data_IF_724282698969
#
_entry.id   IF_724282698969
#
_cell.length_a   1.000
_cell.length_b   1.000
_cell.length_c   1.000
_cell.angle_alpha   90.00
_cell.angle_beta   90.00
_cell.angle_gamma   90.00
#
_symmetry.space_group_name_H-M   'P 1'
#
loop_
_entity.id
_entity.type
_entity.pdbx_description
1 polymer ?
#
# COMPACT_ATOMS: atom_id res chain seq x y z
N UNK A 1 -11.13 27.28 31.10
CA UNK A 1 -11.17 26.68 30.66
C UNK A 1 -12.15 25.43 30.04
N UNK A 2 -12.46 25.39 28.68
CA UNK A 2 -13.15 24.17 28.25
C UNK A 2 -12.37 22.91 28.14
N UNK A 3 -12.78 22.20 28.70
CA UNK A 3 -12.11 20.67 28.59
C UNK A 3 -12.38 19.94 27.34
N UNK A 4 -11.37 19.75 26.87
CA UNK A 4 -11.31 19.62 25.25
C UNK A 4 -11.42 18.02 25.81
N UNK A 5 -12.47 17.24 25.12
CA UNK A 5 -12.84 15.99 25.32
C UNK A 5 -13.00 14.77 24.35
N UNK A 6 -12.61 15.75 23.09
CA UNK A 6 -12.46 15.42 21.91
C UNK A 6 -11.13 14.77 20.80
N UNK A 7 -10.79 13.52 20.30
CA UNK A 7 -9.27 14.04 19.49
C UNK A 7 -9.56 15.14 18.43
N UNK A 8 -8.38 15.23 17.92
CA UNK A 8 -8.21 16.29 16.65
C UNK A 8 -8.49 15.81 15.25
N UNK A 9 -9.47 16.49 14.96
CA UNK A 9 -9.87 16.02 13.56
C UNK A 9 -9.26 14.99 12.74
N UNK A 10 -9.97 13.86 12.03
CA UNK A 10 -9.31 13.09 11.09
C UNK A 10 -8.40 12.05 11.81
N UNK A 11 -8.34 11.96 13.65
CA UNK A 11 -8.05 11.01 14.10
C UNK A 11 -8.97 10.56 15.24
N UNK A 12 -8.47 9.21 16.09
CA UNK A 12 -9.91 8.84 16.47
C UNK A 12 -9.03 7.70 17.91
N UNK A 13 -10.00 7.38 18.53
CA UNK A 13 -9.62 6.38 19.47
C UNK A 13 -10.61 4.78 19.09
N UNK A 14 -9.45 3.90 18.67
CA UNK A 14 -9.93 2.52 18.35
C UNK A 14 -9.65 1.65 19.71
N UNK A 15 -10.88 0.64 20.19
CA UNK A 15 -11.31 0.23 21.59
C UNK A 15 -12.13 -0.93 21.28
N UNK A 16 -12.29 -1.69 22.34
CA UNK A 16 -12.96 -3.07 22.55
C UNK A 16 -12.96 -3.78 21.68
N UNK A 17 -13.93 -4.39 20.83
CA UNK A 17 -14.22 -5.35 19.75
C UNK A 17 -13.18 -4.40 18.07
N UNK A 18 -13.40 -3.51 18.30
CA UNK A 18 -12.51 -2.76 16.77
C UNK A 18 -11.27 -3.42 17.11
N UNK A 19 -10.84 -3.16 18.27
CA UNK A 19 -9.24 -2.84 18.33
C UNK A 19 -8.59 -4.49 18.52
N UNK A 20 -9.43 -5.57 18.73
CA UNK A 20 -8.86 -6.20 18.63
C UNK A 20 -9.27 -7.41 17.22
N UNK A 21 -10.09 -6.92 16.51
CA UNK A 21 -10.14 -7.02 14.95
C UNK A 21 -8.97 -6.92 14.30
N UNK A 22 -8.75 -5.37 14.53
CA UNK A 22 -7.56 -4.71 14.16
C UNK A 22 -6.62 -5.71 14.76
N UNK A 23 -6.27 -5.49 15.57
CA UNK A 23 -4.76 -6.59 16.02
C UNK A 23 -5.07 -8.00 15.11
N UNK A 24 -6.06 -8.68 15.13
CA UNK A 24 -6.38 -9.76 14.33
C UNK A 24 -6.26 -9.89 12.86
N UNK A 25 -6.56 -8.73 12.39
CA UNK A 25 -6.04 -8.40 10.93
C UNK A 25 -4.45 -8.33 10.86
N UNK A 26 -3.54 -7.35 11.51
CA UNK A 26 -2.15 -6.76 11.96
C UNK A 26 -1.62 -8.42 11.86
N UNK A 27 -2.14 -9.42 13.06
CA UNK A 27 -1.35 -10.92 12.53
C UNK A 27 -1.82 -11.59 11.69
N UNK A 28 -2.71 -11.43 11.07
CA UNK A 28 -3.41 -12.82 10.13
C UNK A 28 -2.14 -11.98 8.61
N UNK A 29 -1.91 -10.69 8.77
CA UNK A 29 -1.02 -10.22 7.98
C UNK A 29 0.41 -10.35 7.75
N UNK A 30 0.66 -10.31 9.04
CA UNK A 30 2.18 -10.39 9.30
C UNK A 30 2.59 -11.79 9.02
N UNK A 31 1.79 -12.91 9.60
CA UNK A 31 2.14 -14.21 9.30
C UNK A 31 2.21 -14.36 7.96
N UNK A 32 1.56 -13.67 6.46
CA UNK A 32 1.77 -14.33 5.44
C UNK A 32 3.17 -13.28 5.13
N UNK A 33 3.35 -12.27 5.62
CA UNK A 33 4.88 -11.42 5.20
C UNK A 33 6.20 -12.49 5.94
N UNK A 34 5.91 -13.42 7.14
CA UNK A 34 6.45 -13.83 7.51
C UNK A 34 7.02 -15.62 6.38
N UNK A 35 5.78 -16.12 6.46
CA UNK A 35 5.79 -17.17 5.39
C UNK A 35 6.63 -17.01 4.42
N UNK A 36 6.86 -15.89 3.52
CA UNK A 36 7.73 -15.26 2.66
C UNK A 36 9.29 -15.08 2.76
N UNK A 37 9.34 -15.27 4.28
CA UNK A 37 11.26 -15.23 4.48
C UNK A 37 11.10 -13.31 4.78
N UNK A 38 10.12 -12.75 4.85
CA UNK A 38 10.10 -11.35 5.07
C UNK A 38 10.46 -11.26 6.89
N UNK A 39 11.68 -10.20 7.05
CA UNK A 39 12.18 -10.34 8.11
C UNK A 39 11.10 -8.32 8.47
N UNK A 40 11.23 -8.28 10.24
CA UNK A 40 10.63 -7.22 11.18
C UNK A 40 11.89 -5.94 10.85
N UNK A 41 11.40 -4.64 10.38
CA UNK A 41 12.07 -3.92 10.40
C UNK A 41 11.12 -2.62 10.93
N UNK A 42 11.46 -1.70 12.11
CA UNK A 42 10.79 -0.72 12.80
C UNK A 42 11.74 0.62 12.65
N UNK A 43 11.15 2.03 11.94
CA UNK A 43 11.75 2.95 11.56
C UNK A 43 11.17 3.93 12.90
N UNK A 44 11.97 5.06 12.56
CA UNK A 44 11.34 5.97 13.39
C UNK A 44 10.26 6.93 13.07
N UNK A 45 9.12 6.91 13.88
CA UNK A 45 8.03 7.51 13.85
C UNK A 45 7.97 9.22 13.14
N UNK A 46 9.01 10.11 13.58
CA UNK A 46 9.78 11.08 12.70
C UNK A 46 11.29 11.24 12.18
N UNK A 47 11.39 11.54 11.13
CA UNK A 47 12.71 12.05 9.90
C UNK A 47 13.06 13.33 9.89
N UNK A 48 14.21 13.29 9.31
CA UNK A 48 14.28 14.70 8.64
C UNK A 48 13.52 15.01 7.86
N UNK A 49 12.81 16.36 7.42
CA UNK A 49 12.81 16.61 6.43
C UNK A 49 13.01 16.40 5.37
N UNK A 50 14.25 16.22 4.81
CA UNK A 50 14.87 15.73 3.80
C UNK A 50 14.83 14.26 3.39
N UNK A 51 14.02 13.50 4.19
CA UNK A 51 13.93 12.04 3.91
C UNK A 51 12.90 12.65 3.54
N UNK A 52 11.91 13.18 3.37
CA UNK A 52 10.62 13.28 2.67
C UNK A 52 10.61 14.16 1.19
N UNK A 53 11.67 14.79 1.27
CA UNK A 53 11.54 16.12 0.39
C UNK A 53 11.05 15.68 -0.97
N UNK A 54 11.04 16.79 -2.03
CA UNK A 54 9.74 16.50 -3.59
C UNK A 54 10.78 15.83 -4.32
N UNK A 55 12.10 15.63 -4.11
CA UNK A 55 12.45 14.09 -4.89
C UNK A 55 12.39 13.12 -4.45
N UNK A 56 11.55 12.75 -3.41
CA UNK A 56 12.26 11.41 -2.62
C UNK A 56 10.68 11.34 -1.96
N UNK A 57 9.36 12.16 -1.74
CA UNK A 57 8.60 12.19 -1.32
C UNK A 57 7.29 11.98 -2.41
N UNK A 58 6.80 10.91 -1.17
CA UNK A 58 5.15 10.62 -2.22
C UNK A 58 3.73 11.15 -1.56
N UNK A 59 4.38 12.16 -0.48
CA UNK A 59 3.25 13.22 -0.39
C UNK A 59 3.43 14.79 -0.49
N UNK A 60 2.55 15.72 -1.13
CA UNK A 60 3.14 17.26 -1.18
C UNK A 60 3.50 18.01 0.54
N UNK A 61 4.51 19.05 0.17
CA UNK A 61 5.27 19.22 1.66
C UNK A 61 4.12 19.83 2.22
N UNK A 62 3.15 20.36 1.58
CA UNK A 62 2.30 21.09 2.58
C UNK A 62 1.26 20.40 3.25
N UNK A 63 1.03 19.45 2.89
CA UNK A 63 0.42 17.78 3.55
C UNK A 63 1.40 17.12 4.84
N UNK A 64 2.60 17.41 5.04
CA UNK A 64 3.11 17.26 6.05
C UNK A 64 3.23 17.32 7.37
N UNK A 65 2.88 16.93 8.55
CA UNK A 65 3.18 17.57 9.60
C UNK A 65 4.72 18.04 10.21
N UNK A 66 4.85 19.46 10.01
CA UNK A 66 6.64 19.45 10.62
C UNK A 66 6.73 20.11 11.70
N UNK A 67 7.56 20.02 12.54
CA UNK A 67 7.70 20.30 13.67
C UNK A 67 9.56 20.53 13.85
N UNK A 68 10.00 21.38 15.13
CA UNK A 68 11.54 21.64 15.05
C UNK A 68 11.55 20.71 16.04
N UNK A 69 13.25 20.56 16.24
CA UNK A 69 13.96 20.11 17.31
C UNK A 69 14.53 21.27 18.00
N UNK A 70 15.24 20.83 19.22
CA UNK A 70 15.94 21.70 19.79
C UNK A 70 17.11 22.50 19.27
N UNK A 71 18.27 22.04 18.00
CA UNK A 71 18.66 22.23 17.31
C UNK A 71 18.58 23.25 15.94
N UNK A 72 17.08 23.32 16.09
CA UNK A 72 16.38 24.00 14.86
C UNK A 72 16.26 23.41 13.68
N UNK A 73 16.50 21.82 13.41
CA UNK A 73 16.27 20.98 12.81
C UNK A 73 14.75 20.75 12.55
N UNK A 74 14.64 20.72 11.11
CA UNK A 74 12.77 20.47 10.46
C UNK A 74 12.60 18.93 10.24
N UNK A 75 11.56 18.45 11.45
CA UNK A 75 11.13 17.15 11.79
C UNK A 75 9.94 16.96 11.16
N UNK A 76 9.64 15.63 10.61
CA UNK A 76 7.94 15.44 10.04
C UNK A 76 7.92 14.00 10.74
N UNK A 77 6.34 14.05 11.10
CA UNK A 77 5.45 12.83 11.45
C UNK A 77 5.56 12.10 9.84
N UNK A 78 6.12 10.98 9.84
CA UNK A 78 6.38 10.18 8.39
C UNK A 78 5.04 9.69 7.85
N UNK A 79 4.94 10.24 6.29
CA UNK A 79 3.65 10.32 6.23
C UNK A 79 3.49 8.90 4.81
N UNK A 80 4.87 8.14 5.24
CA UNK A 80 4.99 6.74 4.47
C UNK A 80 6.37 6.24 5.03
N UNK A 81 5.92 4.52 4.44
CA UNK A 81 7.50 4.16 4.70
C UNK A 81 8.44 3.85 4.27
N UNK A 82 8.59 3.89 2.76
CA UNK A 82 9.14 3.42 1.67
C UNK A 82 10.23 4.19 1.62
N UNK A 83 10.23 5.42 1.79
CA UNK A 83 11.21 6.41 2.21
C UNK A 83 12.23 6.41 3.59
N UNK A 84 11.53 6.04 4.51
CA UNK A 84 11.81 5.49 5.88
C UNK A 84 13.14 4.06 5.67
N UNK A 85 12.81 2.90 5.22
CA UNK A 85 13.07 1.95 5.04
C UNK A 85 14.12 1.94 3.91
N UNK A 86 13.74 2.41 2.91
CA UNK A 86 15.27 2.84 1.93
C UNK A 86 16.49 3.88 2.48
N UNK A 87 15.99 4.82 3.43
CA UNK A 87 17.17 5.34 3.90
C UNK A 87 17.89 4.23 5.04
N UNK A 88 16.97 3.48 5.82
CA UNK A 88 17.56 2.57 6.56
C UNK A 88 18.47 1.33 6.06
N UNK A 89 17.84 0.84 4.97
CA UNK A 89 18.65 -0.07 3.90
C UNK A 89 19.99 0.61 3.08
N UNK A 90 19.99 1.80 2.86
CA UNK A 90 21.07 2.38 2.46
C UNK A 90 22.09 2.38 3.36
N UNK A 91 21.92 2.22 4.71
CA UNK A 91 22.76 2.78 5.97
C UNK A 91 23.43 1.48 6.19
N UNK A 92 22.32 0.35 6.71
CA UNK A 92 22.97 -0.68 7.49
C UNK A 92 22.62 -2.02 6.41
N UNK A 93 22.51 -1.93 5.16
CA UNK A 93 22.68 -3.51 4.58
C UNK A 93 23.13 -3.21 2.88
N UNK A 94 23.37 -4.39 2.64
CA UNK A 94 24.33 -4.53 1.67
C UNK A 94 23.33 -4.96 0.04
N UNK A 95 22.92 -4.09 -0.56
CA UNK A 95 21.66 -4.74 -1.52
C UNK A 95 21.98 -5.38 -2.44
N UNK A 96 23.25 -5.28 -3.10
CA UNK A 96 24.54 -5.08 -4.26
C UNK A 96 24.78 -6.67 -3.65
N UNK A 97 24.93 -6.70 -2.74
CA UNK A 97 25.67 -8.60 -2.21
C UNK A 97 24.39 -9.75 -2.50
N UNK A 98 23.41 -9.54 -1.64
CA UNK A 98 22.28 -10.12 -1.29
C UNK A 98 20.82 -9.12 -1.35
N UNK A 99 20.01 -9.98 -2.21
CA UNK A 99 18.75 -9.07 -1.46
C UNK A 99 18.05 -8.90 -0.52
N UNK A 100 17.54 -7.79 0.30
CA UNK A 100 17.27 -7.35 1.49
C UNK A 100 15.61 -7.75 1.69
N UNK A 101 15.04 -8.19 1.93
CA UNK A 101 13.52 -8.39 2.54
C UNK A 101 12.95 -7.68 3.59
N UNK A 102 12.40 -7.11 3.70
CA UNK A 102 11.47 -6.31 5.17
C UNK A 102 10.99 -6.12 5.07
N UNK A 103 9.49 -6.59 5.87
CA UNK A 103 8.56 -5.55 6.37
C UNK A 103 8.22 -4.90 7.68
N UNK A 104 7.36 -3.88 7.00
CA UNK A 104 6.83 -3.05 8.16
C UNK A 104 5.27 -2.91 8.87
N UNK A 105 4.92 -2.60 10.24
CA UNK A 105 3.69 -2.23 10.55
C UNK A 105 3.65 -0.72 11.43
N UNK A 106 2.98 0.19 10.51
CA UNK A 106 2.75 1.10 12.18
C UNK A 106 1.99 2.22 11.52
N UNK A 107 1.67 3.43 11.99
CA UNK A 107 1.43 4.66 11.25
C UNK A 107 1.82 5.31 10.75
N UNK A 108 1.18 6.16 9.63
CA UNK A 108 1.74 7.23 8.83
C UNK A 108 0.55 8.15 9.18
N UNK A 109 0.57 9.66 8.85
CA UNK A 109 0.63 10.67 9.18
C UNK A 109 0.28 11.82 7.95
N UNK A 110 -0.78 12.09 7.63
CA UNK A 110 -1.08 13.03 6.49
C UNK A 110 -1.78 14.46 7.04
N UNK A 111 -1.39 15.32 6.62
CA UNK A 111 -2.12 16.24 7.14
C UNK A 111 -2.85 17.01 5.99
N UNK A 112 -3.97 16.14 5.49
CA UNK A 112 -4.82 16.46 4.65
C UNK A 112 -5.86 17.50 4.61
N UNK A 113 -6.82 18.31 4.10
CA UNK A 113 -7.74 19.50 4.35
C UNK A 113 -8.97 18.20 4.53
N UNK A 114 -9.54 19.45 5.89
CA UNK A 114 -10.72 19.04 6.31
C UNK A 114 -12.04 18.33 5.45
N UNK A 115 -12.06 18.23 4.30
CA UNK A 115 -13.35 18.90 3.84
C UNK A 115 -13.68 17.48 3.35
N UNK A 116 -12.88 15.96 3.52
CA UNK A 116 -12.88 14.75 2.99
C UNK A 116 -12.88 13.98 3.69
N UNK A 117 -13.76 14.22 4.95
CA UNK A 117 -13.64 12.81 5.94
C UNK A 117 -12.96 12.05 5.91
N UNK A 118 -11.56 11.99 5.67
CA UNK A 118 -10.24 11.14 5.29
C UNK A 118 -9.77 11.24 6.92
N UNK A 119 -9.28 10.20 7.17
CA UNK A 119 -8.07 10.17 8.60
C UNK A 119 -6.84 10.85 8.19
N UNK A 120 -6.25 11.14 9.33
CA UNK A 120 -5.03 11.58 9.18
C UNK A 120 -3.98 10.61 9.43
N UNK A 121 -4.57 10.07 10.47
CA UNK A 121 -3.65 8.86 11.08
C UNK A 121 -4.30 7.37 10.84
N UNK A 122 -3.25 6.82 9.33
CA UNK A 122 -3.68 5.25 9.20
C UNK A 122 -2.53 4.38 9.36
N UNK A 123 -3.39 2.95 9.51
CA UNK A 123 -2.11 1.79 9.79
C UNK A 123 -2.16 1.60 8.58
N UNK A 124 -0.56 1.17 8.19
CA UNK A 124 0.09 0.32 7.15
C UNK A 124 0.72 -0.40 7.69
N UNK A 125 0.76 -1.28 6.82
CA UNK A 125 1.37 -2.79 6.79
C UNK A 125 2.35 -3.14 4.97
N UNK A 126 3.40 -3.35 5.18
CA UNK A 126 4.11 -3.09 4.15
C UNK A 126 5.40 -4.04 4.29
N UNK A 127 5.85 -4.34 2.45
CA UNK A 127 6.88 -5.06 2.22
C UNK A 127 7.54 -4.50 1.41
N UNK A 128 8.97 -4.52 1.27
CA UNK A 128 10.00 -4.10 0.53
C UNK A 128 11.05 -5.26 0.44
N UNK A 129 11.19 -5.56 -1.21
CA UNK A 129 12.24 -6.42 -1.48
C UNK A 129 13.01 -5.52 -2.40
N UNK A 130 14.78 -5.59 -1.73
CA UNK A 130 15.71 -4.62 -2.66
C UNK A 130 16.65 -5.26 -3.08
N UNK A 131 17.18 -4.82 -4.20
CA UNK A 131 18.47 -5.61 -4.56
C UNK A 131 17.94 -6.79 -5.51
N UNK A 132 16.97 -6.80 -6.23
CA UNK A 132 16.11 -7.78 -6.99
C UNK A 132 15.31 -7.20 -8.27
N UNK A 133 16.10 -7.00 -9.22
CA UNK A 133 15.30 -6.54 -10.64
C UNK A 133 14.68 -8.12 -11.36
N UNK A 134 14.19 -8.83 -10.97
CA UNK A 134 13.63 -10.03 -11.67
C UNK A 134 12.08 -9.68 -11.50
N UNK A 135 11.63 -10.38 -12.69
CA UNK A 135 9.97 -10.42 -12.55
C UNK A 135 9.29 -11.61 -11.77
N UNK A 136 10.09 -12.56 -11.22
CA UNK A 136 10.14 -13.23 -10.19
C UNK A 136 10.11 -12.48 -8.72
N UNK A 137 10.45 -11.39 -8.74
CA UNK A 137 10.65 -10.69 -7.16
C UNK A 137 8.79 -9.81 -7.38
N UNK A 138 8.55 -9.20 -8.11
CA UNK A 138 7.33 -9.08 -8.61
C UNK A 138 5.81 -9.41 -8.59
N UNK A 139 6.44 -10.86 -9.14
CA UNK A 139 5.11 -11.87 -9.32
C UNK A 139 5.07 -12.30 -8.02
N UNK A 140 6.00 -12.82 -7.10
CA UNK A 140 5.85 -13.06 -5.77
C UNK A 140 5.45 -12.24 -4.79
N UNK A 141 5.51 -10.78 -4.76
CA UNK A 141 4.90 -9.55 -3.87
C UNK A 141 3.37 -9.49 -4.44
N UNK A 142 3.14 -10.11 -5.91
CA UNK A 142 1.83 -9.78 -6.50
C UNK A 142 0.91 -10.84 -5.67
N UNK A 143 1.77 -12.06 -5.28
CA UNK A 143 1.02 -13.37 -5.05
C UNK A 143 0.59 -12.91 -3.49
N UNK A 144 1.68 -12.65 -2.48
CA UNK A 144 2.01 -12.27 -1.34
C UNK A 144 0.71 -10.87 -1.00
N UNK A 145 0.77 -9.93 -1.93
CA UNK A 145 -0.74 -8.90 -1.52
C UNK A 145 -1.98 -9.99 -1.90
N UNK A 146 -2.00 -11.02 -3.10
CA UNK A 146 -3.51 -11.81 -2.78
C UNK A 146 -3.32 -12.48 -2.08
N UNK A 147 -2.44 -13.48 -1.08
CA UNK A 147 -2.40 -13.86 -0.19
C UNK A 147 -3.07 -13.55 1.06
N UNK A 148 -2.35 -12.64 1.57
CA UNK A 148 -2.36 -11.37 2.24
C UNK A 148 -3.72 -11.04 2.70
N UNK A 149 -4.20 -10.59 1.73
CA UNK A 149 -6.51 -10.41 1.19
C UNK A 149 -6.99 -11.14 1.63
N UNK A 150 -6.54 -12.84 0.99
CA UNK A 150 -7.58 -13.79 0.99
C UNK A 150 -7.16 -14.40 2.71
N UNK A 151 -5.75 -14.29 3.63
CA UNK A 151 -5.68 -14.24 4.85
C UNK A 151 -6.77 -14.15 5.72
N UNK A 152 -7.16 -12.52 5.42
CA UNK A 152 -7.78 -11.63 5.62
C UNK A 152 -9.38 -11.83 5.78
N UNK A 153 -10.26 -12.82 5.00
CA UNK A 153 -11.15 -13.77 4.65
C UNK A 153 -12.03 -12.33 3.23
N UNK A 154 -11.42 -11.51 2.88
CA UNK A 154 -11.67 -10.97 1.47
C UNK A 154 -11.62 -12.21 0.67
N UNK A 155 -12.54 -12.01 -0.64
CA UNK A 155 -12.71 -12.53 -1.46
C UNK A 155 -12.58 -12.77 -2.92
N UNK A 156 -13.89 -11.07 -2.33
CA UNK A 156 -13.90 -10.16 -3.88
C UNK A 156 -12.95 -8.86 -4.17
N UNK A 157 -12.19 -9.48 -4.97
CA UNK A 157 -11.26 -8.23 -5.17
C UNK A 157 -10.74 -8.53 -6.38
N UNK A 158 -9.76 -6.92 -6.77
CA UNK A 158 -9.03 -7.20 -7.96
C UNK A 158 -8.07 -6.86 -8.06
N UNK A 159 -6.93 -7.35 -8.71
CA UNK A 159 -5.61 -6.25 -8.53
C UNK A 159 -5.55 -6.28 -10.03
N UNK A 160 -5.29 -4.72 -9.72
CA UNK A 160 -5.24 -4.02 -11.29
C UNK A 160 -3.36 -3.72 -11.37
N UNK A 161 -3.08 -4.42 -12.29
CA UNK A 161 -1.01 -4.06 -12.36
C UNK A 161 -0.88 -2.81 -13.74
N UNK A 162 -1.01 -2.02 -13.98
CA UNK A 162 0.10 -1.64 -14.44
C UNK A 162 1.56 -1.28 -15.31
N UNK A 163 2.05 -0.80 -16.33
CA UNK A 163 3.27 -0.58 -16.34
C UNK A 163 3.67 0.85 -16.75
N UNK A 164 4.99 1.29 -15.66
CA UNK A 164 5.00 2.63 -16.07
C UNK A 164 6.21 2.44 -17.51
N UNK A 165 6.72 1.98 -17.59
CA UNK A 165 8.09 1.91 -18.47
C UNK A 165 7.12 2.11 -20.03
N UNK A 166 6.41 1.24 -19.96
CA UNK A 166 5.56 1.19 -21.18
C UNK A 166 5.15 3.04 -21.77
N UNK A 167 4.37 3.00 -20.91
CA UNK A 167 3.72 5.05 -21.14
C UNK A 167 5.61 5.93 -21.23
N UNK A 168 6.47 5.91 -20.28
CA UNK A 168 7.64 6.66 -19.87
C UNK A 168 8.19 6.23 -21.96
N UNK A 169 8.38 5.35 -22.15
CA UNK A 169 8.93 4.88 -23.32
C UNK A 169 8.44 6.04 -24.64
N UNK A 170 6.60 5.66 -25.04
CA UNK A 170 6.58 6.37 -25.59
C UNK A 170 6.37 7.93 -25.54
N UNK A 171 6.27 8.49 -24.60
CA UNK A 171 6.73 9.63 -24.05
C UNK A 171 8.25 9.92 -24.78
N UNK A 172 8.91 9.19 -24.49
CA UNK A 172 10.41 9.74 -24.87
C UNK A 172 10.65 9.60 -26.45
N UNK A 173 10.20 8.32 -26.93
CA UNK A 173 9.81 8.65 -28.31
C UNK A 173 9.33 9.66 -29.00
N UNK A 174 8.04 10.30 -28.58
CA UNK A 174 6.99 11.49 -28.54
C UNK A 174 7.63 12.71 -28.71
N UNK A 175 8.83 12.86 -27.89
CA UNK A 175 9.42 14.33 -27.82
C UNK A 175 8.71 15.29 -27.03
N UNK A 176 7.68 15.23 -26.26
CA UNK A 176 6.96 16.25 -26.33
C UNK A 176 7.85 16.77 -24.80
N UNK A 177 7.10 18.45 -24.80
CA UNK A 177 7.96 19.12 -23.67
C UNK A 177 6.94 18.93 -22.14
N UNK A 178 7.60 19.30 -21.00
CA UNK A 178 7.07 18.35 -19.87
C UNK A 178 6.16 18.79 -19.91
N UNK A 179 5.51 20.07 -19.98
CA UNK A 179 4.11 20.50 -19.37
C UNK A 179 2.48 19.49 -20.46
N UNK A 180 3.42 19.70 -21.76
CA UNK A 180 2.23 18.28 -22.26
C UNK A 180 2.48 17.24 -21.91
N UNK A 181 3.59 16.53 -21.81
CA UNK A 181 3.49 15.26 -20.86
C UNK A 181 3.01 15.08 -19.70
N UNK A 182 3.12 16.02 -18.44
CA UNK A 182 2.22 16.21 -17.42
C UNK A 182 0.73 16.62 -17.53
N UNK A 183 0.03 17.05 -18.76
CA UNK A 183 -1.12 17.27 -19.33
C UNK A 183 -1.74 15.34 -19.59
N UNK A 184 -0.44 15.20 -20.91
CA UNK A 184 -1.09 14.25 -21.57
C UNK A 184 -1.46 12.62 -20.62
N UNK A 185 -0.09 12.85 -19.04
CA UNK A 185 -0.71 11.90 -17.99
C UNK A 185 -1.67 11.98 -17.03
N UNK A 186 -1.90 13.50 -16.85
CA UNK A 186 -3.47 13.46 -16.33
C UNK A 186 -4.43 13.09 -16.50
N UNK A 187 -4.88 13.07 -17.98
CA UNK A 187 -5.58 13.23 -19.10
C UNK A 187 -6.36 11.20 -18.93
N UNK A 188 -4.82 10.70 -19.57
CA UNK A 188 -4.72 9.26 -19.33
C UNK A 188 -5.38 8.78 -18.23
N UNK A 189 -4.35 9.30 -16.74
CA UNK A 189 -4.94 8.90 -15.92
C UNK A 189 -6.96 9.09 -15.09
N UNK A 190 -7.17 10.02 -15.75
CA UNK A 190 -8.44 10.43 -15.60
C UNK A 190 -9.36 9.79 -16.38
N UNK A 191 -9.22 9.07 -17.35
CA UNK A 191 -9.15 8.71 -18.85
C UNK A 191 -10.24 9.02 -19.42
N UNK A 192 -10.11 10.33 -19.68
CA UNK A 192 -10.54 11.61 -20.17
C UNK A 192 -10.39 11.22 -21.82
N UNK A 193 -10.89 10.41 -22.81
CA UNK A 193 -11.25 10.15 -24.06
C UNK A 193 -10.48 11.47 -24.59
N UNK A 194 -11.17 12.28 -24.78
CA UNK A 194 -11.43 13.44 -25.85
C UNK A 194 -10.68 14.11 -25.54
N UNK A 195 -9.90 14.51 -24.16
CA UNK A 195 -9.12 15.36 -23.89
C UNK A 195 -7.47 14.90 -24.50
N UNK A 196 -7.55 13.30 -24.36
CA UNK A 196 -6.64 12.75 -25.15
C UNK A 196 -6.34 12.83 -26.59
N UNK A 197 -7.34 13.01 -26.87
CA UNK A 197 -7.47 13.19 -28.60
C UNK A 197 -7.11 14.18 -29.16
N UNK A 198 -7.69 15.18 -28.17
CA UNK A 198 -6.91 16.79 -28.83
C UNK A 198 -5.71 17.23 -28.46
N UNK A 199 -5.57 16.56 -27.22
CA UNK A 199 -3.74 17.01 -27.26
C UNK A 199 -2.85 16.48 -28.05
N UNK A 200 -2.89 15.38 -28.89
CA UNK A 200 -2.65 14.19 -29.93
C UNK A 200 -2.88 15.29 -30.96
N UNK A 201 -3.59 15.77 -31.14
CA UNK A 201 -3.60 16.42 -32.26
C UNK A 201 -3.12 17.81 -32.46
N UNK A 202 -3.08 18.78 -31.17
CA UNK A 202 -2.30 20.04 -31.04
C UNK A 202 -0.82 19.90 -31.51
N UNK A 203 -0.15 18.47 -30.31
CA UNK A 203 0.84 18.83 -30.28
C UNK A 203 1.48 17.90 -31.98
N UNK A 204 0.73 17.29 -32.78
CA UNK A 204 1.10 16.66 -34.28
C UNK A 204 1.84 15.80 -33.88
N UNK A 205 1.29 15.08 -33.08
CA UNK A 205 1.90 13.84 -33.01
C UNK A 205 1.87 12.58 -34.01
N UNK A 206 3.06 12.01 -34.82
CA UNK A 206 2.96 10.80 -35.99
C UNK A 206 1.67 10.00 -35.70
N UNK A 207 0.82 9.36 -36.78
CA UNK A 207 -0.46 8.75 -36.81
C UNK A 207 0.19 7.79 -35.75
N UNK A 208 1.33 6.91 -35.63
CA UNK A 208 1.37 5.34 -34.94
C UNK A 208 1.46 6.10 -32.73
N UNK A 209 2.01 6.54 -32.90
CA UNK A 209 1.79 7.37 -31.50
C UNK A 209 0.65 7.83 -30.87
N UNK A 210 0.18 8.60 -32.16
CA UNK A 210 -1.24 9.52 -31.78
C UNK A 210 -2.49 8.19 -31.42
N UNK A 211 -2.08 7.02 -32.32
CA UNK A 211 -3.02 5.68 -32.23
C UNK A 211 -2.72 5.01 -30.82
N UNK A 212 -1.52 4.92 -29.74
CA UNK A 212 -1.07 4.23 -29.09
C UNK A 212 -1.95 5.24 -27.76
N UNK A 213 -1.38 6.67 -28.12
CA UNK A 213 -2.21 7.45 -26.66
C UNK A 213 -3.63 7.23 -26.53
N UNK A 214 -4.59 7.55 -27.53
CA UNK A 214 -5.42 7.61 -27.80
C UNK A 214 -6.23 6.04 -27.23
N UNK A 215 -5.53 4.69 -27.61
CA UNK A 215 -5.77 3.90 -27.00
C UNK A 215 -5.41 3.41 -25.23
N UNK A 216 -4.63 3.53 -24.85
CA UNK A 216 -3.91 3.84 -23.67
C UNK A 216 -5.17 3.44 -22.61
N UNK A 217 -6.06 4.80 -22.66
CA UNK A 217 -7.25 4.93 -21.59
C UNK A 217 -8.10 3.53 -21.63
N UNK A 218 -8.33 3.04 -22.59
CA UNK A 218 -9.19 1.57 -22.92
C UNK A 218 -8.48 0.43 -23.16
N UNK A 219 -6.79 0.42 -22.44
CA UNK A 219 -6.07 -0.36 -22.10
C UNK A 219 -6.20 -1.31 -20.48
N UNK A 220 -7.33 -1.78 -20.60
CA UNK A 220 -7.82 -2.59 -19.55
C UNK A 220 -8.44 -3.27 -19.41
N UNK A 221 -8.33 -4.36 -18.85
CA UNK A 221 -8.72 -6.09 -18.90
C UNK A 221 -8.04 -7.04 -18.29
N UNK A 222 -8.40 -7.89 -18.45
CA UNK A 222 -7.53 -9.61 -18.62
C UNK A 222 -6.45 -9.40 -19.69
N UNK A 223 -5.55 -10.82 -19.62
CA UNK A 223 -4.60 -11.01 -20.24
C UNK A 223 -4.26 -10.55 -21.54
N UNK A 224 -5.56 -10.87 -22.30
CA UNK A 224 -5.91 -10.04 -24.01
C UNK A 224 -5.61 -8.72 -23.90
N UNK A 225 -5.05 -7.96 -22.98
CA UNK A 225 -5.09 -6.32 -23.00
C UNK A 225 -3.56 -6.37 -23.48
N UNK A 226 -2.73 -7.29 -22.71
CA UNK A 226 -1.40 -7.34 -23.18
C UNK A 226 -1.07 -7.40 -24.39
N UNK A 227 -1.51 -8.43 -25.29
CA UNK A 227 -1.81 -8.63 -26.67
C UNK A 227 -1.78 -7.43 -27.43
N UNK A 228 -3.11 -6.79 -26.88
CA UNK A 228 -2.91 -5.98 -27.45
C UNK A 228 -2.39 -4.74 -27.85
N UNK A 229 -1.82 -3.96 -26.08
CA UNK A 229 -0.69 -3.31 -26.15
C UNK A 229 0.80 -3.65 -26.84
N UNK A 230 1.16 -4.64 -26.72
CA UNK A 230 1.89 -5.30 -27.67
C UNK A 230 1.84 -4.74 -29.21
N UNK A 231 0.82 -5.33 -29.89
CA UNK A 231 0.44 -5.02 -31.12
C UNK A 231 0.73 -3.31 -31.47
N UNK A 232 0.12 -2.26 -30.64
CA UNK A 232 -0.10 -0.82 -30.96
C UNK A 232 1.94 -0.34 -31.17
N UNK A 233 2.91 -0.29 -30.79
CA UNK A 233 4.06 0.03 -30.90
C UNK A 233 4.97 -1.40 -31.12
N UNK A 234 6.33 -0.67 -31.91
CA UNK A 234 7.32 -1.58 -31.87
C UNK A 234 8.75 -0.62 -31.37
N UNK A 235 8.51 0.31 -30.71
CA UNK A 235 8.69 0.61 -29.24
C UNK A 235 9.35 -0.46 -28.64
N UNK A 236 11.04 -1.04 -28.85
CA UNK A 236 11.43 -1.84 -28.16
C UNK A 236 11.72 -1.88 -26.66
N UNK A 237 11.35 -0.59 -25.99
CA UNK A 237 11.20 -0.68 -24.70
C UNK A 237 9.90 -0.61 -23.98
N UNK A 238 9.06 -0.16 -24.88
CA UNK A 238 7.24 -0.55 -24.43
C UNK A 238 7.29 -2.21 -25.00
N UNK A 239 7.39 -3.14 -25.33
CA UNK A 239 7.61 -4.40 -25.79
C UNK A 239 8.19 -5.49 -24.99
N UNK A 240 9.42 -4.58 -24.51
CA UNK A 240 9.95 -5.53 -23.10
C UNK A 240 9.04 -5.47 -21.89
N UNK A 241 8.34 -3.66 -21.69
CA UNK A 241 7.43 -3.28 -20.54
C UNK A 241 6.26 -4.72 -20.33
N UNK A 242 5.65 -4.77 -21.75
CA UNK A 242 4.78 -5.61 -21.84
C UNK A 242 5.15 -7.26 -21.53
N UNK A 243 6.36 -8.12 -22.32
CA UNK A 243 6.79 -8.90 -21.96
C UNK A 243 7.24 -9.11 -20.16
N UNK A 244 7.96 -8.16 -19.82
CA UNK A 244 7.72 -8.46 -18.06
C UNK A 244 6.65 -8.99 -17.93
N UNK A 245 5.16 -8.23 -18.51
CA UNK A 245 3.99 -8.23 -17.79
C UNK A 245 3.36 -9.74 -17.63
N UNK A 246 3.88 -10.38 -19.15
CA UNK A 246 3.36 -11.57 -19.37
C UNK A 246 3.96 -12.26 -18.75
N UNK A 247 5.38 -12.23 -18.24
CA UNK A 247 6.30 -13.29 -17.43
C UNK A 247 5.42 -13.05 -16.14
N UNK A 248 5.21 -12.07 -15.38
CA UNK A 248 5.01 -12.01 -14.16
C UNK A 248 3.25 -13.11 -14.35
N UNK A 249 2.65 -12.94 -15.30
CA UNK A 249 1.21 -13.22 -15.07
C UNK A 249 1.26 -14.85 -15.31
N UNK A 250 2.39 -15.43 -16.47
CA UNK A 250 2.92 -17.06 -16.62
C UNK A 250 3.34 -17.43 -14.81
N UNK A 251 4.14 -16.71 -14.12
CA UNK A 251 4.71 -17.01 -12.68
C UNK A 251 2.98 -16.88 -11.75
N UNK A 252 2.75 -16.20 -11.76
CA UNK A 252 0.77 -15.68 -11.26
C UNK A 252 -0.15 -17.21 -11.45
N UNK A 253 -0.17 -18.01 -12.55
CA UNK A 253 -0.67 -19.02 -12.97
C UNK A 253 -0.26 -19.98 -11.61
N UNK A 254 1.11 -20.12 -11.94
CA UNK A 254 1.79 -21.00 -10.95
C UNK A 254 1.48 -21.44 -9.47
N UNK A 255 1.39 -19.75 -9.32
CA UNK A 255 0.88 -19.06 -7.62
C UNK A 255 -0.94 -19.62 -7.83
N UNK A 256 -1.48 -19.91 -8.89
CA UNK A 256 -2.95 -19.75 -8.81
C UNK A 256 -3.68 -19.09 -8.42
N UNK A 257 -3.15 -17.16 -8.81
CA UNK A 257 -3.66 -15.75 -8.32
C UNK A 257 -3.99 -15.25 -9.02
N UNK A 258 -4.14 -15.74 -10.79
CA UNK A 258 -4.23 -15.34 -12.24
C UNK A 258 -5.70 -14.43 -12.39
N UNK A 259 -6.59 -15.34 -11.47
CA UNK A 259 -8.16 -15.06 -11.75
C UNK A 259 -8.32 -13.70 -10.78
N UNK A 260 -7.36 -13.26 -10.10
CA UNK A 260 -7.36 -11.88 -9.06
C UNK A 260 -6.88 -10.61 -9.95
N UNK A 261 -5.96 -10.75 -11.28
CA UNK A 261 -5.27 -10.25 -11.50
C UNK A 261 -5.95 -9.73 -12.78
N UNK A 262 -6.14 -8.43 -13.32
CA UNK A 262 -6.31 -7.56 -14.58
C UNK A 262 -5.08 -6.34 -15.27
N UNK A 263 -4.93 -5.92 -16.03
CA UNK A 263 -4.13 -5.44 -16.61
C UNK A 263 -4.44 -3.45 -17.31
N UNK A 264 -4.03 -2.76 -16.35
CA UNK A 264 -4.52 -1.49 -17.04
C UNK A 264 -3.29 -0.23 -17.35
N UNK A 265 -2.89 -0.41 -18.43
CA UNK A 265 -1.89 0.98 -18.67
C UNK A 265 -2.29 2.31 -18.91
N UNK A 266 -3.45 2.40 -18.51
CA UNK A 266 -3.73 3.78 -17.47
C UNK A 266 -3.42 4.38 -16.35
N UNK A 267 -2.86 2.94 -15.70
CA UNK A 267 -2.32 3.51 -14.66
C UNK A 267 -0.99 4.35 -14.62
N UNK A 268 -0.82 5.24 -15.14
CA UNK A 268 0.27 6.11 -15.03
C UNK A 268 0.24 7.25 -13.66
N UNK A 269 1.28 6.32 -13.42
CA UNK A 269 1.28 7.16 -12.01
C UNK A 269 2.09 8.82 -11.69
N UNK A 270 1.17 9.46 -11.10
CA UNK A 270 1.68 10.61 -10.34
C UNK A 270 2.74 10.36 -9.70
N UNK A 271 3.25 9.80 -8.51
CA UNK A 271 4.81 9.55 -8.27
C UNK A 271 5.36 9.16 -9.39
N UNK A 272 6.84 9.97 -9.06
CA UNK A 272 8.08 9.92 -10.15
C UNK A 272 8.88 8.93 -10.10
N UNK A 273 9.09 8.12 -8.56
CA UNK A 273 10.01 7.14 -8.42
C UNK A 273 9.78 5.97 -9.15
N UNK A 274 8.10 5.71 -9.40
CA UNK A 274 8.00 4.02 -9.85
C UNK A 274 8.36 4.31 -11.12
N UNK A 275 9.23 2.88 -11.49
CA UNK A 275 10.08 2.45 -12.71
C UNK A 275 9.88 1.47 -13.34
N UNK A 276 8.84 0.54 -12.83
CA UNK A 276 8.76 -0.71 -13.67
C UNK A 276 6.92 -0.97 -13.41
N UNK A 277 6.50 -2.13 -12.95
CA UNK A 277 5.41 -2.38 -12.41
C UNK A 277 4.73 -1.58 -11.28
N UNK A 278 3.56 -1.23 -11.20
CA UNK A 278 2.51 -0.35 -10.75
C UNK A 278 2.04 -1.24 -10.35
N UNK A 279 0.98 -1.32 -9.17
CA UNK A 279 -0.13 -2.04 -8.92
C UNK A 279 -1.36 -1.61 -7.69
N UNK A 280 -2.65 -1.85 -8.00
CA UNK A 280 -3.05 -1.37 -6.71
C UNK A 280 -4.66 -2.58 -6.35
N UNK A 281 -4.83 -2.76 -5.51
CA UNK A 281 -5.80 -4.04 -5.05
C UNK A 281 -7.12 -2.80 -4.59
N UNK A 282 -8.67 -3.65 -4.96
CA UNK A 282 -9.80 -2.95 -4.89
C UNK A 282 -10.60 -3.79 -4.41
N UNK A 283 -11.85 -3.32 -4.24
CA UNK A 283 -12.73 -4.16 -3.73
C UNK A 283 -14.22 -3.43 -3.60
N UNK A 284 -15.48 -3.92 -3.58
CA UNK A 284 -16.07 -3.34 -3.65
C UNK A 284 -17.20 -2.75 -1.93
N UNK A 285 -17.17 -1.55 -1.71
CA UNK A 285 -17.68 -0.91 -0.61
C UNK A 285 -16.66 -0.02 0.17
N UNK A 286 -15.23 -0.01 -0.98
CA UNK A 286 -14.22 1.39 -0.49
C UNK A 286 -14.30 2.25 -1.92
N UNK A 287 -13.88 3.59 -2.00
CA UNK A 287 -13.55 4.03 -3.04
C UNK A 287 -12.21 4.61 -3.07
N UNK A 288 -11.46 3.64 -2.42
CA UNK A 288 -10.11 3.94 -2.81
C UNK A 288 -9.03 2.61 -2.24
N UNK A 289 -8.08 2.15 -3.23
CA UNK A 289 -7.19 0.81 -3.01
C UNK A 289 -6.96 0.52 -1.44
N UNK A 290 -7.07 -0.50 -1.47
CA UNK A 290 -6.95 -1.22 -0.25
C UNK A 290 -5.46 -1.84 0.13
N UNK A 291 -4.51 -1.37 -1.19
CA UNK A 291 -3.24 -2.07 -1.71
C UNK A 291 -2.74 -1.26 -2.85
N UNK A 292 -1.28 -0.60 -2.30
CA UNK A 292 -0.61 -0.15 -3.34
C UNK A 292 0.74 -0.51 -3.16
N UNK A 293 1.55 -0.93 -4.24
CA UNK A 293 2.48 -1.34 -4.69
C UNK A 293 3.28 -1.08 -5.94
N UNK A 294 4.51 -0.99 -6.20
CA UNK A 294 5.24 -1.00 -7.70
C UNK A 294 6.79 -1.08 -7.16
N UNK A 295 7.56 -1.03 -8.43
CA UNK A 295 8.83 -1.13 -8.80
C UNK A 295 9.57 0.24 -8.91
N UNK A 296 10.58 0.74 -7.75
CA UNK A 296 10.77 1.87 -7.90
C UNK A 296 12.51 2.14 -7.56
N UNK A 297 13.37 1.70 -8.56
CA UNK A 297 14.56 1.26 -8.73
C UNK A 297 15.62 2.67 -8.43
N UNK A 298 15.19 3.81 -8.28
CA UNK A 298 15.48 5.47 -8.44
C UNK A 298 15.62 5.73 -7.08
N UNK A 299 14.88 5.25 -6.02
CA UNK A 299 14.47 5.71 -4.91
C UNK A 299 16.07 5.57 -4.06
N UNK A 300 16.46 4.21 -3.68
CA UNK A 300 17.90 4.11 -2.98
C UNK A 300 18.82 5.01 -3.48
N UNK A 301 18.94 5.51 -4.69
CA UNK A 301 19.57 6.31 -4.93
C UNK A 301 19.89 7.69 -4.45
N UNK A 302 19.37 8.40 -4.12
CA UNK A 302 19.34 9.44 -3.00
C UNK A 302 19.65 9.15 -1.72
N UNK A 303 19.38 7.80 -1.08
CA UNK A 303 20.31 7.60 -0.13
C UNK A 303 21.52 7.32 -0.46
N UNK A 304 22.25 6.90 -1.28
CA UNK A 304 23.99 6.56 -2.03
C UNK A 304 24.29 5.60 -1.85
N UNK A 305 22.90 4.90 -2.29
CA UNK A 305 22.87 3.40 -2.71
C UNK A 305 21.64 2.54 -3.41
N UNK A 306 22.17 2.90 -4.72
CA UNK A 306 21.33 2.78 -5.88
C UNK A 306 21.10 1.17 -5.74
N UNK A 307 19.54 0.68 -5.86
CA UNK A 307 19.28 -0.62 -5.92
C UNK A 307 18.00 -0.97 -6.25
N UNK A 308 17.49 -1.67 -7.25
CA UNK A 308 16.16 -2.26 -7.50
C UNK A 308 15.67 -2.43 -6.49
N UNK A 309 14.70 -2.63 -6.20
CA UNK A 309 13.74 -2.16 -5.39
C UNK A 309 11.98 -1.97 -5.68
N UNK A 310 11.21 -3.17 -5.33
CA UNK A 310 9.76 -3.08 -5.21
C UNK A 310 9.19 -3.76 -4.10
N UNK A 311 7.92 -3.28 -3.90
CA UNK A 311 7.04 -2.97 -2.33
C UNK A 311 5.71 -3.17 -2.43
N UNK A 312 4.97 -3.24 -1.97
CA UNK A 312 3.78 -2.70 -1.27
C UNK A 312 3.68 -2.15 0.04
N UNK A 313 2.14 -1.73 0.05
CA UNK A 313 1.12 -1.19 1.04
C UNK A 313 -0.23 -1.73 1.57
N UNK A 314 -0.44 -2.20 2.01
CA UNK A 314 -1.71 -2.18 2.80
C UNK A 314 -2.34 -1.45 3.87
N UNK A 315 -3.61 -0.82 3.41
CA UNK A 315 -3.84 0.39 4.18
C UNK A 315 -5.12 -0.84 5.33
N UNK A 316 -4.36 -0.75 6.74
CA UNK A 316 -5.12 -1.82 7.60
C UNK A 316 -6.86 -1.02 8.18
N UNK A 317 -6.76 0.31 8.11
CA UNK A 317 -8.12 0.58 8.15
C UNK A 317 -9.10 0.64 7.10
N UNK A 318 -8.48 1.08 5.55
CA UNK A 318 -9.58 0.80 4.33
C UNK A 318 -9.75 -0.63 4.82
N UNK A 319 -8.92 -2.03 5.10
CA UNK A 319 -9.30 -3.48 4.98
C UNK A 319 -10.04 -3.65 5.90
N UNK A 320 -9.95 -2.71 6.91
CA UNK A 320 -11.04 -3.60 8.18
C UNK A 320 -12.05 -2.78 7.76
N UNK A 321 -12.28 -1.78 7.10
CA UNK A 321 -13.56 -0.98 6.62
C UNK A 321 -14.67 -1.84 5.54
N UNK A 322 -13.19 -1.82 4.77
CA UNK A 322 -13.81 -3.07 3.62
C UNK A 322 -14.88 -4.55 4.43
N UNK A 323 -14.13 -5.15 5.03
CA UNK A 323 -14.41 -6.05 5.28
C UNK A 323 -15.50 -6.21 6.39
N UNK A 324 -15.80 -4.91 7.22
CA UNK A 324 -16.84 -4.99 7.74
C UNK A 324 -17.86 -4.44 6.86
N UNK A 325 -18.12 -3.82 6.00
CA UNK A 325 -19.34 -3.42 4.80
C UNK A 325 -19.49 -4.67 3.99
N UNK A 326 -18.79 -5.03 3.95
CA UNK A 326 -19.31 -6.83 3.57
C UNK A 326 -19.26 -7.44 4.62
N UNK A 327 -19.89 -7.60 5.23
CA UNK A 327 -19.63 -8.40 6.76
C UNK A 327 -19.02 -9.67 6.90
N UNK A 328 -17.60 -9.48 6.48
CA UNK A 328 -16.70 -10.38 6.64
C UNK A 328 -16.17 -10.40 8.12
N UNK A 329 -16.01 -11.30 9.02
CA UNK A 329 -15.88 -11.51 10.41
C UNK A 329 -14.37 -11.70 10.86
N UNK A 330 -13.77 -11.03 11.21
CA UNK A 330 -12.51 -10.76 11.66
C UNK A 330 -12.97 -11.20 12.80
N UNK A 331 -12.46 -12.69 13.35
CA UNK A 331 -13.00 -13.22 14.91
C UNK A 331 -12.01 -12.99 15.52
N UNK A 332 -11.63 -12.14 16.71
CA UNK A 332 -10.67 -11.97 17.51
C UNK A 332 -10.74 -13.33 17.52
N UNK A 333 -9.02 -13.55 18.77
CA UNK A 333 -9.16 -14.11 19.69
C UNK A 333 -10.18 -14.12 21.04
N UNK A 334 -10.82 -15.42 21.62
CA UNK A 334 -11.83 -15.10 22.27
C UNK A 334 -11.89 -14.25 23.21
N UNK A 335 -13.58 -13.68 23.48
CA UNK A 335 -13.94 -12.87 24.24
C UNK A 335 -13.49 -13.06 25.54
N UNK A 336 -13.04 -12.62 26.44
CA UNK A 336 -12.40 -12.95 28.10
C UNK A 336 -14.10 -13.57 29.03
N UNK A 337 -13.33 -14.14 29.32
CA UNK A 337 -14.51 -15.11 30.51
C UNK A 337 -14.49 -14.01 31.42
N UNK A 338 -16.27 -13.70 31.59
CA UNK A 338 -16.20 -12.49 33.21
C UNK A 338 -16.89 -13.60 34.35
N UNK A 339 -16.51 -13.41 35.03
CA UNK A 339 -16.57 -14.38 36.03
C UNK A 339 -17.52 -13.05 37.16
N UNK A 340 -18.50 -13.29 37.41
CA UNK A 340 -19.02 -12.55 38.37
C UNK A 340 -19.09 -13.08 40.12
N UNK A 341 -19.04 -11.93 40.78
CA UNK A 341 -18.87 -12.36 42.25
C UNK A 341 -19.34 -11.50 43.54
N UNK A 342 -19.48 -11.87 44.51
CA UNK A 342 -20.22 -11.47 45.35
C UNK A 342 -18.93 -11.32 46.70
N UNK A 343 -19.34 -10.56 47.88
CA UNK A 343 -18.52 -11.01 48.84
C UNK A 343 -17.82 -12.49 49.36
N UNK A 344 -19.23 -12.80 49.54
CA UNK A 344 -18.99 -14.17 49.95
C UNK A 344 -18.45 -15.66 49.18
N UNK A 345 -18.44 -15.26 47.42
CA UNK A 345 -17.66 -15.70 46.53
C UNK A 345 -16.27 -15.79 46.04
N UNK A 346 -15.88 -14.46 46.72
CA UNK A 346 -14.74 -13.64 45.58
C UNK A 346 -13.43 -14.63 45.66
N UNK A 347 -13.46 -14.80 47.19
CA UNK A 347 -12.38 -15.92 47.17
C UNK A 347 -12.16 -17.30 46.19
N UNK A 348 -13.11 -18.15 45.87
CA UNK A 348 -13.31 -18.96 45.02
C UNK A 348 -13.41 -18.59 43.83
N UNK A 349 -13.90 -17.35 43.28
CA UNK A 349 -14.12 -16.79 41.74
C UNK A 349 -12.72 -16.84 41.57
N UNK A 350 -11.94 -16.03 42.55
CA UNK A 350 -10.29 -15.30 42.18
C UNK A 350 -9.38 -16.92 41.99
N UNK A 351 -10.03 -18.33 42.80
CA UNK A 351 -9.27 -19.37 42.37
C UNK A 351 -9.38 -19.52 40.82
N UNK A 352 -10.74 -19.66 40.72
CA UNK A 352 -10.66 -19.81 39.46
C UNK A 352 -9.97 -19.10 38.22
N UNK A 353 -10.30 -17.79 38.43
CA UNK A 353 -9.97 -16.79 37.73
C UNK A 353 -8.46 -17.35 37.62
N UNK A 354 -7.51 -17.51 38.56
CA UNK A 354 -6.20 -18.12 38.16
C UNK A 354 -6.20 -18.99 37.30
N UNK A 355 -6.90 -20.42 37.71
CA UNK A 355 -6.94 -21.47 37.06
C UNK A 355 -6.68 -21.30 35.64
N UNK A 356 -8.04 -21.03 35.23
CA UNK A 356 -8.66 -19.92 33.65
C UNK A 356 -7.33 -19.41 33.30
N UNK A 357 -7.02 -18.54 33.86
CA UNK A 357 -5.41 -18.02 33.24
C UNK A 357 -4.13 -18.34 33.04
N UNK A 358 -3.65 -19.63 33.75
CA UNK A 358 -2.75 -20.02 33.30
C UNK A 358 -3.17 -21.79 32.41
N UNK A 359 -3.89 -21.34 32.18
CA UNK A 359 -4.62 -22.29 30.95
C UNK A 359 -4.53 -21.48 29.85
N UNK A 360 -4.23 -20.19 29.97
CA UNK A 360 -4.03 -19.04 28.68
C UNK A 360 -5.34 -18.30 28.32
N UNK A 361 -6.08 -18.28 29.00
CA UNK A 361 -7.92 -18.23 29.00
C UNK A 361 -7.53 -16.71 29.71
N UNK A 362 -8.12 -15.31 28.43
CA UNK A 362 -8.51 -14.29 29.09
C UNK A 362 -9.99 -14.18 30.33
N UNK A 363 -9.78 -14.03 31.24
CA UNK A 363 -11.08 -13.81 32.57
C UNK A 363 -10.66 -12.26 32.95
N UNK A 364 -11.62 -11.62 32.81
CA UNK A 364 -12.18 -10.37 33.87
C UNK A 364 -12.95 -11.01 34.67
N UNK A 365 -13.13 -10.51 35.77
CA UNK A 365 -13.76 -10.32 37.33
C UNK A 365 -14.83 -8.85 37.10
N UNK A 366 -16.01 -9.10 37.54
CA UNK A 366 -17.34 -7.97 37.91
C UNK A 366 -17.98 -8.62 39.32
N UNK A 367 -18.13 -7.76 40.13
CA UNK A 367 -18.39 -7.27 41.45
C UNK A 367 -20.11 -7.33 40.51
N UNK A 368 -21.14 -8.56 41.12
CA UNK A 368 -22.22 -8.45 41.09
C UNK A 368 -23.37 -6.92 41.93
N UNK A 369 -23.76 -6.29 41.10
CA UNK A 369 -24.38 -4.90 41.80
C UNK A 369 -25.41 -5.89 42.52
N UNK A 370 -25.11 -5.63 44.07
CA UNK A 370 -26.45 -5.89 44.80
C UNK A 370 -27.84 -4.76 44.39
N UNK A 371 -28.94 -5.31 43.83
CA UNK A 371 -30.10 -4.76 43.42
C UNK A 371 -30.40 -4.15 42.67
N UNK A 372 -30.81 -4.90 41.09
CA UNK A 372 -31.61 -4.27 40.49
C UNK A 372 -32.49 -5.60 40.16
#
# INVERSE_FOLDING_TARGET
>A
MQRIFHTPEGVRDIYGRECRQKHELKRRIRSVFQKYGFEDIETPTFEYFEVFSQEVGTVPSRELYKFFDRDGNTLVLRPDFTPSVSRACASYFSPDQEPVTLFYTGQTFINSSSYQGRLKEITQMGVERIGDDSPEADAELLAMTVEALLSCGLREFQVSVGQVDYFKSLLKEAGLEKEAEEHLRALISEKNYFGVEELVEEQKLCPQLAAVFQELPHLFGSVEVLKKARSLTDNQSAVRAVERLERIYELLKVYGYEKYICFDFGMVSRIQYYTGIIFQAYTYGTGEPLVKGGRYNELLKHFGAPAASVGFVIMADSLLTALSRQKIEILPDEEPYVLTYTEETLEETLVKAQRLRKEGRSVSLRKKKEGL
#
